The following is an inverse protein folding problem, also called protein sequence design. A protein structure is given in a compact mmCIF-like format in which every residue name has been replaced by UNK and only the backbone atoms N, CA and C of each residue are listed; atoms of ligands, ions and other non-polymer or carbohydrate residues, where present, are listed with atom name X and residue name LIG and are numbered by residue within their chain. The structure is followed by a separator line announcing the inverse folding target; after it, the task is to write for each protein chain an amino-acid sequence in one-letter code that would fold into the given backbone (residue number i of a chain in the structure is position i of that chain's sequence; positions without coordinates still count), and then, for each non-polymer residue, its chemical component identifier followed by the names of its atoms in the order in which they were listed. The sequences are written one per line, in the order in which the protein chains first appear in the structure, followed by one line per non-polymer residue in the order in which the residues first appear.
data_IF_011132780411
#
_entry.id   IF_011132780411
#
_cell.length_a   1.000
_cell.length_b   1.000
_cell.length_c   1.000
_cell.angle_alpha   90.00
_cell.angle_beta   90.00
_cell.angle_gamma   90.00
#
_symmetry.space_group_name_H-M   'P 1'
#
loop_
_entity.id
_entity.type
_entity.pdbx_description
1 polymer ?
#
# COMPACT_ATOMS: atom_id res chain seq x y z
N UNK A 1 -43.76 -21.39 0.92
CA UNK A 1 -42.77 -21.32 1.76
C UNK A 1 -41.42 -22.16 1.72
N UNK A 2 -41.07 -22.51 0.46
CA UNK A 2 -40.06 -23.21 -0.02
C UNK A 2 -39.06 -22.71 -0.87
N UNK A 3 -38.91 -21.49 -0.96
CA UNK A 3 -37.97 -20.60 -1.84
C UNK A 3 -37.16 -19.75 -0.85
N UNK A 4 -37.77 -19.59 0.70
CA UNK A 4 -37.22 -18.56 1.17
C UNK A 4 -35.94 -20.00 2.51
N UNK A 5 -36.30 -20.77 2.41
CA UNK A 5 -35.63 -22.51 2.55
C UNK A 5 -34.39 -22.64 1.63
N UNK A 6 -34.93 -22.35 0.33
CA UNK A 6 -33.62 -22.78 -0.44
C UNK A 6 -32.39 -21.39 -0.61
N UNK A 7 -33.23 -20.43 -0.45
CA UNK A 7 -32.02 -19.13 -0.56
C UNK A 7 -31.44 -19.03 0.84
N UNK A 8 -32.02 -19.94 1.98
CA UNK A 8 -31.43 -19.69 3.31
C UNK A 8 -29.89 -20.77 3.51
N UNK A 9 -30.39 -21.99 2.41
CA UNK A 9 -29.28 -23.11 2.40
C UNK A 9 -28.75 -22.42 1.38
N UNK A 10 -28.57 -21.75 0.51
CA UNK A 10 -27.71 -21.00 -0.29
C UNK A 10 -26.79 -20.08 0.20
N UNK A 11 -27.12 -18.96 0.91
CA UNK A 11 -26.10 -18.46 1.96
C UNK A 11 -25.36 -19.37 2.88
N UNK A 12 -26.02 -20.19 3.69
CA UNK A 12 -25.13 -20.62 4.23
C UNK A 12 -24.11 -21.58 3.70
N UNK A 13 -24.41 -22.10 2.42
CA UNK A 13 -23.80 -23.18 1.94
C UNK A 13 -22.56 -21.88 0.53
N UNK A 14 -22.72 -21.01 0.45
CA UNK A 14 -21.68 -19.96 0.23
C UNK A 14 -21.19 -19.88 1.43
N UNK A 15 -21.29 -19.15 2.46
CA UNK A 15 -20.89 -18.98 3.85
C UNK A 15 -19.30 -19.55 3.79
N UNK A 16 -19.80 -21.16 4.21
CA UNK A 16 -19.11 -22.62 4.21
C UNK A 16 -17.68 -22.53 3.16
N UNK A 17 -18.28 -22.08 1.98
CA UNK A 17 -17.45 -22.25 0.96
C UNK A 17 -16.25 -21.21 1.38
N UNK A 18 -16.57 -19.82 1.45
CA UNK A 18 -15.92 -18.95 1.88
C UNK A 18 -14.69 -18.94 2.94
N UNK A 19 -15.39 -19.56 4.09
CA UNK A 19 -14.65 -20.31 5.54
C UNK A 19 -13.72 -21.08 4.89
N UNK A 20 -13.43 -22.29 3.76
CA UNK A 20 -13.09 -23.58 3.72
C UNK A 20 -11.82 -22.64 2.74
N UNK A 21 -12.18 -22.04 1.68
CA UNK A 21 -11.09 -21.16 1.07
C UNK A 21 -10.50 -19.93 1.96
N UNK A 22 -10.62 -19.77 3.14
CA UNK A 22 -9.84 -18.84 3.79
C UNK A 22 -9.22 -19.75 4.80
N UNK A 23 -9.47 -20.76 5.37
CA UNK A 23 -8.74 -21.77 6.07
C UNK A 23 -8.01 -22.65 5.23
N UNK A 24 -7.95 -22.82 3.87
CA UNK A 24 -7.11 -23.32 2.95
C UNK A 24 -6.10 -22.04 2.79
N UNK A 25 -6.24 -21.10 2.77
CA UNK A 25 -5.12 -20.21 2.51
C UNK A 25 -4.30 -19.65 3.70
N UNK A 26 -4.99 -20.34 5.33
CA UNK A 26 -4.29 -20.11 6.21
C UNK A 26 -3.67 -21.64 7.00
N UNK A 27 -3.56 -22.55 6.06
CA UNK A 27 -3.09 -23.77 6.43
C UNK A 27 -1.52 -23.70 6.47
N UNK A 28 -1.02 -23.83 7.51
CA UNK A 28 0.32 -23.93 8.13
C UNK A 28 1.47 -24.73 6.93
N UNK A 29 1.12 -25.47 6.38
CA UNK A 29 1.64 -26.54 5.18
C UNK A 29 2.11 -25.65 4.19
N UNK A 30 1.06 -25.35 3.76
CA UNK A 30 1.56 -23.73 2.53
C UNK A 30 2.55 -23.11 2.80
N UNK A 31 2.28 -22.38 4.14
CA UNK A 31 3.45 -21.36 4.72
C UNK A 31 4.81 -21.57 4.78
N UNK A 32 4.45 -23.00 5.61
CA UNK A 32 5.80 -23.82 5.95
C UNK A 32 6.78 -24.43 4.60
N UNK A 33 6.04 -24.56 3.02
CA UNK A 33 6.69 -24.82 1.74
C UNK A 33 7.14 -23.53 1.28
N UNK A 34 7.05 -22.27 1.21
CA UNK A 34 6.89 -21.01 0.51
C UNK A 34 8.17 -20.47 1.80
N UNK A 35 8.06 -20.70 2.74
CA UNK A 35 9.24 -20.18 3.93
C UNK A 35 10.67 -20.97 3.56
N UNK A 36 10.05 -22.37 3.20
CA UNK A 36 11.57 -22.84 2.85
C UNK A 36 12.10 -22.42 1.12
N UNK A 37 10.81 -22.00 0.19
CA UNK A 37 11.35 -21.39 -0.98
C UNK A 37 12.36 -20.18 -0.60
N UNK A 38 11.48 -19.13 0.34
CA UNK A 38 12.31 -18.01 0.08
C UNK A 38 13.92 -17.78 0.89
N UNK A 39 14.13 -18.99 1.60
CA UNK A 39 15.31 -19.24 2.19
C UNK A 39 16.66 -19.52 1.17
N UNK A 40 15.93 -20.09 0.41
CA UNK A 40 17.18 -20.50 -0.84
C UNK A 40 16.80 -19.84 -1.54
N UNK A 41 16.31 -18.85 -2.13
CA UNK A 41 16.29 -17.46 -2.98
C UNK A 41 16.95 -16.28 -2.32
N UNK A 42 17.29 -16.56 -1.25
CA UNK A 42 18.61 -15.34 -0.39
C UNK A 42 19.86 -15.01 -1.20
N UNK A 43 19.93 -13.94 -2.06
CA UNK A 43 20.97 -13.08 -2.24
C UNK A 43 22.06 -13.35 -3.31
N UNK A 44 21.99 -13.87 -4.87
CA UNK A 44 23.17 -13.12 -5.01
C UNK A 44 23.16 -11.74 -6.38
N UNK A 45 23.64 -10.90 -5.12
CA UNK A 45 24.09 -9.97 -5.23
C UNK A 45 24.72 -9.47 -7.19
N UNK A 46 23.99 -9.47 -7.91
CA UNK A 46 24.59 -8.73 -9.02
C UNK A 46 23.75 -7.54 -9.60
N UNK A 47 24.74 -6.62 -10.22
CA UNK A 47 24.11 -5.54 -11.28
C UNK A 47 23.25 -5.76 -12.15
N UNK A 48 22.33 -5.23 -12.27
CA UNK A 48 21.52 -4.94 -13.64
C UNK A 48 19.84 -4.79 -13.09
N UNK A 49 19.48 -3.22 -13.45
CA UNK A 49 18.29 -2.57 -13.42
C UNK A 49 17.39 -3.49 -13.87
N UNK A 50 15.69 -4.04 -12.63
CA UNK A 50 15.10 -4.90 -13.14
C UNK A 50 13.76 -3.70 -13.22
N UNK A 51 13.22 -3.97 -14.36
CA UNK A 51 11.50 -3.42 -14.71
C UNK A 51 11.24 -3.99 -12.95
N UNK A 52 10.69 -2.59 -11.91
CA UNK A 52 9.76 -3.13 -11.05
C UNK A 52 8.36 -3.78 -11.17
N UNK A 53 8.24 -4.62 -11.23
CA UNK A 53 6.86 -5.45 -11.82
C UNK A 53 5.91 -5.75 -10.72
N UNK A 54 5.71 -4.92 -9.62
CA UNK A 54 4.76 -4.60 -8.65
C UNK A 54 5.13 -3.73 -7.47
N UNK A 55 3.82 -2.81 -7.38
CA UNK A 55 4.08 -1.57 -6.18
C UNK A 55 4.97 -2.78 -4.69
N UNK A 56 3.72 -3.98 -4.92
CA UNK A 56 4.66 -4.29 -3.13
C UNK A 56 6.43 -5.00 -3.57
N UNK A 57 6.99 -5.35 -4.35
CA UNK A 57 8.00 -5.18 -4.64
C UNK A 57 8.58 -4.33 -4.16
N UNK A 58 8.53 -3.04 -4.55
CA UNK A 58 9.27 -2.35 -3.74
C UNK A 58 9.61 -2.10 -2.53
N UNK A 59 8.06 -2.15 -1.48
CA UNK A 59 8.02 -2.18 -0.12
C UNK A 59 8.81 -3.50 0.37
N UNK A 60 9.00 -4.39 -0.26
CA UNK A 60 9.78 -5.56 0.79
C UNK A 60 11.49 -5.25 0.81
N UNK A 61 11.94 -4.16 -0.51
CA UNK A 61 12.99 -4.49 -0.28
C UNK A 61 13.50 -2.60 0.37
N UNK A 62 12.90 -2.18 1.13
CA UNK A 62 13.13 -1.21 1.92
C UNK A 62 13.16 -1.24 3.32
N UNK A 63 14.32 -1.69 3.76
CA UNK A 63 14.50 -1.81 5.45
C UNK A 63 13.63 -0.56 5.76
N UNK A 64 13.34 -0.75 7.38
CA UNK A 64 13.01 0.47 7.90
C UNK A 64 11.77 1.70 7.93
N UNK A 65 10.62 1.56 6.47
CA UNK A 65 9.75 1.98 6.17
C UNK A 65 8.85 2.45 7.28
N UNK A 66 8.73 3.26 7.79
CA UNK A 66 7.46 3.48 9.12
C UNK A 66 6.52 3.87 8.24
N UNK A 67 6.03 4.20 6.88
CA UNK A 67 4.83 4.90 6.18
C UNK A 67 5.07 4.61 5.10
N UNK A 68 4.11 4.57 4.29
CA UNK A 68 3.82 4.82 2.95
C UNK A 68 2.59 5.97 2.56
N UNK A 69 3.18 6.67 1.68
CA UNK A 69 1.82 7.83 1.30
C UNK A 69 1.68 7.32 0.17
N UNK A 70 0.56 7.56 -0.70
CA UNK A 70 -0.05 7.35 -2.34
C UNK A 70 -0.83 8.80 -1.97
N UNK A 71 -0.53 9.05 -3.41
CA UNK A 71 -1.49 9.72 -4.39
C UNK A 71 -1.97 9.57 -5.51
N UNK A 72 -3.54 9.57 -5.62
CA UNK A 72 -3.71 8.62 -6.78
C UNK A 72 -5.45 9.39 -7.05
N UNK A 73 -5.45 9.64 -8.44
CA UNK A 73 -6.48 9.78 -9.27
C UNK A 73 -7.94 9.24 -8.62
N UNK A 74 -8.07 7.87 -8.28
CA UNK A 74 -9.10 7.32 -8.62
C UNK A 74 -8.56 5.67 -7.51
N UNK A 75 -9.92 5.37 -6.88
CA UNK A 75 -9.62 4.23 -6.01
C UNK A 75 -9.72 3.00 -6.70
N UNK A 76 -9.12 1.57 -6.54
CA UNK A 76 -8.85 0.63 -7.01
C UNK A 76 -8.46 -0.77 -6.14
N UNK A 77 -9.09 -1.56 -6.59
CA UNK A 77 -9.38 -3.13 -5.87
C UNK A 77 -7.76 -3.50 -5.97
N UNK A 78 -7.38 -3.71 -4.23
CA UNK A 78 -6.01 -4.39 -4.37
C UNK A 78 -6.11 -5.23 -4.97
N UNK A 79 -4.87 -5.65 -5.56
CA UNK A 79 -4.29 -7.43 -6.48
C UNK A 79 -4.06 -7.90 -4.89
N UNK A 80 -3.86 -9.13 -5.68
CA UNK A 80 -3.34 -10.46 -4.34
C UNK A 80 -2.14 -9.80 -4.03
N UNK A 81 -1.11 -9.85 -4.82
CA UNK A 81 0.14 -9.37 -4.05
C UNK A 81 0.06 -7.67 -3.43
N UNK A 82 -0.48 -6.94 -3.51
CA UNK A 82 -0.74 -5.76 -3.26
C UNK A 82 -1.28 -6.11 -1.67
N UNK A 83 -2.32 -6.93 -1.74
CA UNK A 83 -3.17 -7.05 -0.36
C UNK A 83 -1.92 -8.10 0.64
N UNK A 84 -1.44 -9.26 0.25
CA UNK A 84 -0.22 -9.63 0.83
C UNK A 84 0.99 -8.77 1.43
N UNK A 85 1.33 -7.53 0.62
CA UNK A 85 2.53 -6.55 1.24
C UNK A 85 1.96 -5.71 2.02
N UNK A 86 0.29 -5.42 1.98
CA UNK A 86 -0.22 -4.40 3.01
C UNK A 86 0.13 -5.77 3.74
N UNK A 87 -0.79 -7.15 4.60
CA UNK A 87 -0.90 -6.94 5.53
C UNK A 87 1.22 -7.07 6.17
N UNK A 88 1.93 -7.42 5.37
CA UNK A 88 3.15 -7.95 6.11
C UNK A 88 3.38 -6.71 6.73
N UNK A 89 3.02 -5.44 6.31
CA UNK A 89 3.46 -3.85 6.20
C UNK A 89 2.55 -3.78 7.65
N UNK A 90 1.14 -3.97 7.75
CA UNK A 90 0.56 -4.00 8.90
C UNK A 90 0.74 -4.66 10.31
N UNK A 91 1.56 -5.56 9.90
CA UNK A 91 1.79 -6.92 10.94
C UNK A 91 3.17 -5.67 11.19
N UNK A 92 4.26 -5.10 10.93
CA UNK A 92 5.32 -4.34 11.30
C UNK A 92 4.83 -2.50 11.94
N UNK A 93 3.84 -2.38 12.00
CA UNK A 93 2.88 -1.27 12.43
C UNK A 93 3.64 -0.13 11.31
N UNK A 94 3.90 -0.42 9.68
CA UNK A 94 3.75 0.90 8.72
C UNK A 94 2.45 1.32 8.31
N UNK A 95 2.23 2.41 8.66
CA UNK A 95 1.18 3.26 8.22
C UNK A 95 0.84 3.34 6.38
N UNK A 96 -0.52 3.62 6.57
CA UNK A 96 -0.55 3.92 5.35
C UNK A 96 -1.76 5.22 5.15
N UNK A 97 -1.18 6.40 4.02
CA UNK A 97 -1.73 7.44 3.57
C UNK A 97 -2.14 7.48 2.68
N UNK A 98 -3.62 7.73 2.32
CA UNK A 98 -3.82 8.01 0.82
C UNK A 98 -4.61 9.17 0.84
N UNK A 99 -4.01 10.00 -0.74
CA UNK A 99 -4.25 11.19 -1.02
C UNK A 99 -5.37 11.00 -2.61
N UNK A 100 -6.48 11.15 -2.17
CA UNK A 100 -7.12 11.61 -3.42
C UNK A 100 -7.76 12.50 -4.23
N UNK A 101 -7.34 12.91 -5.67
CA UNK A 101 -8.05 14.63 -5.55
C UNK A 101 -9.38 14.40 -5.55
N UNK A 102 -9.51 15.95 -5.78
CA UNK A 102 -10.75 16.71 -5.67
C UNK A 102 -12.14 15.91 -6.94
N UNK A 103 -13.50 16.09 -6.70
CA UNK A 103 -13.95 15.36 -8.06
C UNK A 103 -14.04 14.55 -8.37
N UNK A 104 -13.21 13.52 -7.70
CA UNK A 104 -13.39 11.77 -8.07
C UNK A 104 -13.03 11.10 -6.67
N UNK A 105 -13.65 11.77 -5.89
CA UNK A 105 -14.19 11.10 -4.03
C UNK A 105 -15.77 10.59 -4.42
N UNK A 106 -16.08 9.43 -5.04
CA UNK A 106 -17.36 9.00 -4.63
C UNK A 106 -17.24 8.29 -3.09
N UNK A 107 -18.46 9.18 -2.57
CA UNK A 107 -18.34 8.63 -0.54
C UNK A 107 -18.02 6.79 -0.57
N UNK A 108 -18.73 6.59 -1.77
CA UNK A 108 -18.88 4.68 -1.93
C UNK A 108 -18.21 4.37 -1.84
N UNK A 109 -16.96 4.86 -2.55
CA UNK A 109 -15.62 4.04 -3.26
C UNK A 109 -14.57 4.30 -1.87
N UNK A 110 -14.67 5.67 -1.19
CA UNK A 110 -13.53 5.88 0.38
C UNK A 110 -14.46 4.80 1.28
N UNK A 111 -15.30 4.46 1.10
CA UNK A 111 -15.80 3.73 2.02
C UNK A 111 -15.34 1.94 1.76
N UNK A 112 -15.60 1.58 0.24
CA UNK A 112 -15.31 0.76 -0.16
C UNK A 112 -13.81 0.07 0.11
N UNK A 113 -12.63 1.03 0.37
CA UNK A 113 -11.76 1.53 0.21
C UNK A 113 -11.01 1.10 1.68
N UNK A 114 -11.84 2.27 2.66
CA UNK A 114 -11.91 2.22 4.09
C UNK A 114 -12.08 0.21 4.70
N UNK A 115 -12.91 -0.14 3.90
CA UNK A 115 -13.74 -1.64 4.25
C UNK A 115 -12.54 -2.82 3.54
N UNK A 116 -12.02 -3.00 2.47
CA UNK A 116 -11.03 -3.60 2.08
C UNK A 116 -9.45 -3.55 2.92
N UNK A 117 -9.05 -2.38 3.55
CA UNK A 117 -8.31 -2.71 4.29
C UNK A 117 -8.29 -3.05 5.77
N UNK A 118 -9.62 -2.20 6.50
CA UNK A 118 -10.26 -2.77 7.88
C UNK A 118 -9.75 -4.58 7.38
N UNK A 119 -10.64 -5.34 6.15
CA UNK A 119 -10.06 -6.85 6.10
C UNK A 119 -8.87 -7.40 6.50
N UNK A 120 -8.13 -6.77 5.77
CA UNK A 120 -6.42 -6.99 5.79
C UNK A 120 -5.91 -6.40 6.62
N UNK A 121 -6.14 -5.55 7.47
CA UNK A 121 -6.15 -5.47 8.56
C UNK A 121 -6.61 -6.52 9.93
N UNK A 122 -7.55 -7.05 9.92
CA UNK A 122 -8.60 -8.15 10.60
C UNK A 122 -7.51 -8.98 10.59
N UNK A 123 -6.85 -9.35 9.33
CA UNK A 123 -6.53 -10.81 9.00
C UNK A 123 -4.56 -10.47 9.52
N UNK A 124 -4.23 -9.58 10.10
CA UNK A 124 -3.20 -9.27 10.66
C UNK A 124 -3.16 -9.46 12.44
N UNK A 125 -4.27 -9.35 12.96
CA UNK A 125 -4.21 -9.65 13.96
C UNK A 125 -4.79 -10.75 14.71
N UNK A 126 -4.54 -12.07 13.66
CA UNK A 126 -4.71 -13.27 14.04
C UNK A 126 -3.40 -13.46 14.29
N UNK A 127 -2.02 -12.95 13.71
CA UNK A 127 -0.39 -13.86 14.23
C UNK A 127 0.01 -12.76 14.54
N UNK A 128 0.18 -10.99 14.55
CA UNK A 128 0.79 -10.62 15.75
C UNK A 128 0.83 -10.23 17.30
N UNK A 129 1.66 -10.06 17.89
CA UNK A 129 1.25 -9.76 19.44
C UNK A 129 1.20 -8.57 19.86
N UNK A 130 0.90 -8.00 18.57
CA UNK A 130 1.38 -6.11 18.43
C UNK A 130 0.06 -6.04 18.28
N UNK A 131 -0.52 -4.85 19.17
CA UNK A 131 -2.05 -4.32 19.37
C UNK A 131 -2.05 -2.64 18.69
N UNK A 132 -1.75 -3.05 17.31
CA UNK A 132 -2.49 -1.51 16.54
C UNK A 132 -3.70 -1.62 16.18
N UNK A 133 -4.19 -0.29 16.38
CA UNK A 133 -5.38 0.31 15.45
C UNK A 133 -5.40 0.41 14.49
N UNK A 134 -6.39 -0.20 13.88
CA UNK A 134 -6.96 0.35 12.08
C UNK A 134 -6.50 1.57 11.80
N UNK A 135 -6.96 2.80 12.75
CA UNK A 135 -7.10 4.36 12.29
C UNK A 135 -5.47 4.69 12.75
N UNK A 136 -4.72 4.33 13.06
CA UNK A 136 -3.58 4.70 13.62
C UNK A 136 -2.30 3.88 11.87
N UNK A 137 -2.59 3.32 11.79
CA UNK A 137 -2.30 2.64 10.80
C UNK A 137 -2.87 3.14 9.01
N UNK A 138 -4.19 3.63 9.00
CA UNK A 138 -4.41 3.57 7.40
C UNK A 138 -5.61 4.82 7.90
N UNK A 139 -5.17 5.81 7.26
CA UNK A 139 -6.36 6.80 6.90
C UNK A 139 -6.34 7.04 5.43
N UNK A 140 -7.41 7.63 4.43
CA UNK A 140 -7.62 8.54 3.41
C UNK A 140 -8.22 9.68 3.48
N UNK A 141 -7.47 10.30 2.63
CA UNK A 141 -8.06 11.96 2.68
C UNK A 141 -7.68 12.53 1.07
N UNK A 142 -8.95 13.38 0.90
CA UNK A 142 -9.58 14.03 0.03
C UNK A 142 -8.70 15.52 -0.29
N UNK A 143 -7.47 15.37 -1.30
CA UNK A 143 -6.68 16.69 -1.78
C UNK A 143 -7.87 17.92 -1.77
N UNK A 144 -7.53 18.75 -1.87
CA UNK A 144 -8.52 19.90 -1.89
C UNK A 144 -8.80 20.26 -4.01
N UNK A 145 -7.82 19.65 -4.24
CA UNK A 145 -7.27 19.89 -5.54
C UNK A 145 -7.72 18.46 -6.67
N UNK A 146 -7.84 19.19 -7.68
CA UNK A 146 -8.19 17.21 -8.56
C UNK A 146 -7.02 17.09 -8.99
N UNK A 147 -6.87 15.64 -8.97
CA UNK A 147 -5.48 15.09 -9.12
C UNK A 147 -5.81 14.09 -10.75
N UNK A 148 -4.85 14.32 -11.45
CA UNK A 148 -5.69 14.02 -13.30
C UNK A 148 -4.13 13.27 -13.58
N UNK A 149 -3.10 13.05 -12.18
CA UNK A 149 -2.16 12.87 -13.18
C UNK A 149 -1.77 11.11 -12.41
N UNK A 150 -0.37 11.07 -13.17
CA UNK A 150 0.00 9.50 -12.48
C UNK A 150 -0.22 9.22 -11.17
N UNK A 151 -0.50 7.89 -10.30
CA UNK A 151 -0.67 7.74 -9.01
C UNK A 151 1.31 7.93 -8.51
N UNK A 152 1.38 8.58 -7.22
CA UNK A 152 2.53 8.67 -6.97
C UNK A 152 2.35 7.73 -5.66
N UNK A 153 4.10 7.11 -5.16
CA UNK A 153 3.62 6.93 -4.03
C UNK A 153 5.45 6.93 -3.13
N UNK A 154 4.82 7.54 -2.20
CA UNK A 154 6.11 7.41 -1.31
C UNK A 154 6.51 6.77 0.10
N UNK A 155 7.32 6.49 0.01
CA UNK A 155 8.31 5.47 1.19
C UNK A 155 8.66 6.06 2.26
N UNK A 156 8.72 6.30 3.33
CA UNK A 156 8.93 6.92 4.09
C UNK A 156 9.37 6.17 5.63
N UNK A 157 10.78 6.35 5.34
CA UNK A 157 12.09 5.30 6.53
C UNK A 157 12.34 6.33 7.59
N UNK A 158 12.78 5.66 8.49
CA UNK A 158 13.45 6.60 9.75
C UNK A 158 14.42 6.05 10.08
N UNK A 159 15.79 6.07 9.39
CA UNK A 159 16.73 5.53 9.41
C UNK A 159 17.61 6.83 10.43
N UNK A 160 18.35 6.31 11.21
CA UNK A 160 19.30 6.80 12.54
C UNK A 160 18.69 8.63 12.62
N UNK A 161 17.47 8.27 12.62
CA UNK A 161 16.76 9.70 13.30
C UNK A 161 16.27 10.98 12.42
N UNK A 162 17.34 10.61 11.06
CA UNK A 162 16.40 10.92 9.69
C UNK A 162 14.84 10.50 8.68
N UNK A 163 14.21 10.73 8.28
CA UNK A 163 13.19 10.64 7.63
C UNK A 163 13.59 10.59 6.05
N UNK A 164 14.16 9.70 5.62
CA UNK A 164 14.15 9.16 4.03
C UNK A 164 13.27 8.70 2.90
N UNK A 165 12.81 9.60 2.10
CA UNK A 165 11.68 9.49 1.25
C UNK A 165 12.04 8.89 -0.25
N UNK A 166 11.71 7.44 -0.61
CA UNK A 166 11.92 6.89 -1.22
C UNK A 166 10.18 7.47 -2.79
N UNK A 167 10.43 8.28 -3.73
CA UNK A 167 9.52 8.57 -4.01
C UNK A 167 9.29 7.17 -5.49
N UNK A 168 7.83 6.96 -6.27
CA UNK A 168 7.68 6.86 -7.16
C UNK A 168 6.83 6.92 -7.96
N UNK A 169 6.32 7.51 -9.40
CA UNK A 169 5.60 7.32 -10.21
C UNK A 169 4.99 6.58 -10.63
N UNK A 170 3.56 5.96 -10.80
CA UNK A 170 2.93 5.13 -11.56
C UNK A 170 3.14 5.63 -13.27
N UNK A 171 3.21 4.38 -14.35
CA UNK A 171 2.99 4.66 -15.61
C UNK A 171 1.64 4.68 -15.54
N UNK A 172 0.51 4.12 -15.22
CA UNK A 172 -0.80 4.77 -15.61
C UNK A 172 -1.63 6.15 -15.42
N UNK A 173 -1.46 6.65 -16.28
CA UNK A 173 -2.13 8.17 -16.68
C UNK A 173 -3.78 8.04 -15.53
N UNK A 174 -3.91 8.45 -14.54
CA UNK A 174 -5.68 8.50 -14.05
C UNK A 174 -5.99 7.36 -13.58
N UNK A 175 -4.92 6.51 -13.49
CA UNK A 175 -5.36 5.09 -12.59
C UNK A 175 -5.19 5.71 -11.06
N UNK A 176 -6.01 4.54 -10.52
CA UNK A 176 -5.91 4.59 -8.80
C UNK A 176 -4.67 3.73 -8.53
N UNK A 177 -3.71 2.68 -8.74
CA UNK A 177 -2.63 1.99 -8.41
C UNK A 177 -2.16 1.52 -10.14
N UNK A 178 -0.75 1.96 -9.90
CA UNK A 178 -0.05 1.43 -11.64
C UNK A 178 0.43 0.15 -11.21
N UNK A 179 0.25 -0.61 -12.23
CA UNK A 179 1.05 -2.00 -12.61
C UNK A 179 2.25 -1.90 -12.36
N UNK A 180 2.92 -0.77 -12.65
CA UNK A 180 4.42 0.00 -12.90
C UNK A 180 4.74 0.70 -12.34
N UNK A 181 5.74 0.61 -11.35
CA UNK A 181 6.03 2.26 -10.57
C UNK A 181 7.54 2.63 -11.41
N UNK A 182 7.75 3.68 -11.81
CA UNK A 182 9.43 3.74 -11.83
C UNK A 182 10.00 5.00 -10.28
N UNK A 183 10.94 4.81 -10.46
CA UNK A 183 11.40 5.96 -9.23
C UNK A 183 12.09 7.06 -9.69
N UNK A 184 11.47 8.10 -9.55
CA UNK A 184 11.27 9.60 -9.91
C UNK A 184 12.45 10.10 -9.01
N UNK A 185 12.84 11.20 -9.95
CA UNK A 185 13.53 12.29 -9.57
C UNK A 185 13.46 13.05 -8.25
N UNK A 186 14.55 13.88 -7.30
CA UNK A 186 14.26 14.65 -6.37
C UNK A 186 13.39 15.81 -6.60
N UNK A 187 13.56 16.42 -8.09
CA UNK A 187 12.72 17.51 -8.19
C UNK A 187 11.64 17.28 -8.65
N UNK A 188 11.58 16.45 -9.08
CA UNK A 188 10.02 15.76 -9.47
C UNK A 188 8.73 15.82 -8.28
N UNK A 189 9.49 14.64 -7.43
CA UNK A 189 9.05 14.26 -6.45
C UNK A 189 9.15 15.43 -4.99
N UNK A 190 9.51 16.54 -5.24
CA UNK A 190 9.61 18.07 -4.77
C UNK A 190 8.83 18.75 -5.11
N UNK A 191 8.32 18.79 -6.54
CA UNK A 191 7.14 19.82 -7.53
C UNK A 191 6.07 18.97 -6.56
N UNK A 192 5.78 17.51 -6.88
CA UNK A 192 4.44 16.77 -6.50
C UNK A 192 4.08 17.39 -4.93
N UNK A 193 5.20 17.12 -4.08
CA UNK A 193 5.22 17.33 -2.32
C UNK A 193 4.14 19.24 -2.32
N UNK A 194 4.95 19.13 -2.92
CA UNK A 194 5.03 20.93 -2.82
C UNK A 194 3.72 21.76 -3.37
N UNK A 195 3.25 20.78 -4.42
CA UNK A 195 1.56 20.77 -5.31
C UNK A 195 0.40 20.90 -3.86
N UNK A 196 0.94 18.92 -3.42
CA UNK A 196 -0.12 18.82 -2.70
C UNK A 196 0.19 19.77 -1.41
N UNK A 197 1.54 19.66 -0.37
CA UNK A 197 1.31 20.36 0.68
C UNK A 197 0.90 21.74 0.77
N UNK A 198 0.87 22.51 -0.32
CA UNK A 198 0.41 23.97 -1.06
C UNK A 198 -1.25 23.83 -0.61
N UNK A 199 -1.64 22.55 -0.98
CA UNK A 199 -2.75 22.56 -1.36
C UNK A 199 -3.65 21.92 0.21
N UNK A 200 -3.02 21.08 1.31
CA UNK A 200 -3.67 20.77 2.09
C UNK A 200 -2.55 20.42 3.38
N UNK A 201 -3.07 20.58 4.75
CA UNK A 201 -2.37 20.72 5.49
C UNK A 201 -2.37 19.59 6.18
N UNK A 202 -2.96 18.21 6.20
CA UNK A 202 -2.48 16.88 6.34
C UNK A 202 -1.49 16.13 5.37
N UNK A 203 -1.78 16.68 4.19
CA UNK A 203 -0.47 16.19 3.25
C UNK A 203 0.85 16.83 3.49
N UNK A 204 0.77 17.62 4.28
CA UNK A 204 2.08 18.59 5.03
C UNK A 204 2.13 17.59 6.12
N UNK A 205 1.36 17.57 6.92
CA UNK A 205 1.83 16.65 8.35
C UNK A 205 2.18 15.61 7.98
N UNK A 206 1.61 14.69 6.65
CA UNK A 206 1.98 13.16 6.46
C UNK A 206 3.78 13.39 5.67
N UNK A 207 3.89 14.69 5.12
CA UNK A 207 5.49 14.36 4.53
C UNK A 207 6.53 15.14 5.73
N UNK A 208 7.70 14.80 4.97
CA UNK A 208 8.71 14.91 6.02
C UNK A 208 8.45 16.45 6.37
N UNK A 209 9.13 17.41 7.53
CA UNK A 209 9.14 18.57 7.73
C UNK A 209 10.21 18.95 6.77
N UNK A 210 11.48 18.80 7.04
CA UNK A 210 12.42 18.91 6.06
C UNK A 210 13.16 18.03 5.13
N UNK A 211 12.56 18.19 3.65
CA UNK A 211 13.13 17.35 2.71
C UNK A 211 14.15 18.20 2.25
N UNK A 212 15.08 17.28 2.83
CA UNK A 212 17.16 17.73 2.49
C UNK A 212 17.15 17.15 1.40
N UNK A 213 18.29 17.38 0.36
CA UNK A 213 18.48 16.62 -0.71
C UNK A 213 19.31 15.68 -0.60
N UNK A 214 19.52 14.97 0.87
CA UNK A 214 19.87 13.82 1.34
C UNK A 214 18.93 12.91 1.27
N UNK A 215 17.43 13.07 2.09
CA UNK A 215 16.15 12.55 2.25
C UNK A 215 15.72 12.02 0.79
N UNK A 216 15.96 12.50 -0.03
CA UNK A 216 15.65 11.90 -1.62
C UNK A 216 16.92 11.42 -2.28
N UNK A 217 17.23 9.75 -1.94
CA UNK A 217 18.04 9.32 -3.07
C UNK A 217 17.59 9.60 -3.90
N UNK A 218 18.75 10.58 -4.94
CA UNK A 218 18.75 10.83 -6.33
C UNK A 218 19.41 9.60 -7.19
N UNK A 219 18.42 9.65 -8.17
CA UNK A 219 19.32 9.03 -9.13
C UNK A 219 20.73 8.97 -9.32
N UNK A 220 21.50 8.57 -8.46
CA UNK A 220 23.18 9.12 -8.65
C UNK A 220 23.60 8.08 -10.33
N UNK A 221 23.63 8.71 -11.20
CA UNK A 221 23.81 8.88 -12.80
C UNK A 221 25.09 7.39 -12.70
N UNK A 222 25.27 5.94 -12.49
CA UNK A 222 26.29 5.29 -13.32
C UNK A 222 26.08 4.47 -14.70
#
# INVERSE_FOLDING_TARGET
MDLLRYLVLAIVAFGFAVFLYVEFLTSSEQQKKFRKHFDRFGLSRSGRYLSLRTFADCEQRLSGVSRVVVISSQIENPTSSLARAVIDNFSQGIRYEFFIGKGMEDQDQIEKYSTWFRSLFNSVSTYSDQSFKFEDLFSVKVLPIAWRGSPYVFHVSDVDNEEIVYAYRGQDLGSGISQSYERVSLQEAMTIISLCAASSREFRGAMPGELSSTNVVALNRH
#
